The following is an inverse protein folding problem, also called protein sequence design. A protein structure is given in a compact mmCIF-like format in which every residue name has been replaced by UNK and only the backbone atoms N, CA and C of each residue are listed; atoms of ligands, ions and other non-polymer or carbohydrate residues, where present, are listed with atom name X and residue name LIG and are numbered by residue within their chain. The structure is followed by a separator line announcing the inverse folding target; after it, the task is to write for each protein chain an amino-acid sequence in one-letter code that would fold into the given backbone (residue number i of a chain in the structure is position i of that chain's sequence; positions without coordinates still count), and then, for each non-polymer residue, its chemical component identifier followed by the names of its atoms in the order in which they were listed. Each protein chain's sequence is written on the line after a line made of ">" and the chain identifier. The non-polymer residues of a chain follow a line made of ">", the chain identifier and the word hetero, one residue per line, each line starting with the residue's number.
data_IF_806882786156
#
_entry.id   IF_806882786156
#
_cell.length_a   1.000
_cell.length_b   1.000
_cell.length_c   1.000
_cell.angle_alpha   90.00
_cell.angle_beta   90.00
_cell.angle_gamma   90.00
#
_symmetry.space_group_name_H-M   'P 1'
#
loop_
_entity.id
_entity.type
_entity.pdbx_description
1 polymer ?
#
# COMPACT_ATOMS: atom_id res chain seq x y z
N UNK A 1 -11.36 11.51 -37.16
CA UNK A 1 -9.92 11.09 -37.80
C UNK A 1 -9.01 10.83 -36.25
N UNK A 2 -8.99 9.76 -35.85
CA UNK A 2 -8.09 9.26 -34.80
C UNK A 2 -6.43 9.65 -34.90
N UNK A 3 -6.12 10.40 -34.08
CA UNK A 3 -4.59 10.91 -34.15
C UNK A 3 -4.02 9.44 -33.89
N UNK A 4 -2.56 9.77 -35.00
CA UNK A 4 -1.61 8.57 -34.74
C UNK A 4 -1.31 8.09 -32.96
N UNK A 5 -1.34 6.96 -32.41
CA UNK A 5 -0.97 6.59 -31.35
C UNK A 5 0.16 6.34 -31.39
N UNK A 6 1.26 7.61 -30.70
CA UNK A 6 2.64 7.69 -30.41
C UNK A 6 2.84 6.44 -29.54
N UNK A 7 3.79 5.11 -29.88
CA UNK A 7 3.86 4.36 -29.01
C UNK A 7 4.84 4.77 -27.55
N UNK A 8 4.14 4.49 -26.74
CA UNK A 8 5.03 4.28 -25.37
C UNK A 8 6.44 3.68 -25.40
N UNK A 9 7.78 4.02 -24.73
CA UNK A 9 9.04 3.65 -25.05
C UNK A 9 8.59 1.95 -24.34
N UNK A 10 7.35 1.71 -23.88
CA UNK A 10 7.26 0.12 -23.14
C UNK A 10 6.57 -0.52 -24.17
N UNK A 11 5.86 -0.23 -25.44
CA UNK A 11 5.54 -0.66 -26.26
C UNK A 11 6.80 -1.34 -27.36
N UNK A 12 7.92 -0.20 -27.62
CA UNK A 12 9.09 -0.67 -28.10
C UNK A 12 9.65 -1.67 -27.93
N UNK A 13 9.82 -2.48 -26.27
CA UNK A 13 10.23 -3.58 -25.66
C UNK A 13 9.55 -4.61 -26.75
N UNK A 14 8.83 -4.81 -26.92
CA UNK A 14 8.39 -6.41 -27.63
C UNK A 14 8.53 -7.51 -27.15
N UNK A 15 8.80 -8.79 -27.61
CA UNK A 15 8.85 -9.57 -26.80
C UNK A 15 10.39 -9.69 -25.91
N UNK A 16 10.88 -8.66 -25.89
CA UNK A 16 12.11 -8.93 -25.19
C UNK A 16 12.12 -8.76 -23.26
N UNK A 17 12.75 -9.58 -22.90
CA UNK A 17 12.62 -9.93 -21.20
C UNK A 17 13.24 -8.83 -21.06
N UNK A 18 12.58 -8.33 -19.80
CA UNK A 18 13.02 -6.75 -19.07
C UNK A 18 13.18 -7.15 -17.21
N UNK A 19 13.68 -6.34 -16.79
CA UNK A 19 13.98 -6.20 -15.67
C UNK A 19 13.46 -4.85 -14.85
N UNK A 20 12.66 -4.84 -13.58
CA UNK A 20 12.53 -3.68 -12.78
C UNK A 20 13.46 -3.23 -12.11
N UNK A 21 13.35 -1.35 -12.10
CA UNK A 21 14.38 -1.24 -11.03
C UNK A 21 13.86 0.07 -10.34
N UNK A 22 13.44 0.01 -8.60
CA UNK A 22 14.23 -0.89 -8.22
C UNK A 22 13.28 -2.50 -8.35
N UNK A 23 13.51 -3.46 -7.78
CA UNK A 23 13.10 -4.58 -7.90
C UNK A 23 11.74 -4.40 -7.06
N UNK A 24 10.36 -5.33 -7.35
CA UNK A 24 9.57 -5.23 -6.72
C UNK A 24 9.51 -6.14 -5.80
N UNK A 25 9.09 -6.20 -4.66
CA UNK A 25 9.07 -6.99 -3.22
C UNK A 25 8.44 -8.05 -3.67
N UNK A 26 8.64 -9.34 -2.70
CA UNK A 26 7.85 -10.63 -2.56
C UNK A 26 7.67 -11.17 -4.16
N UNK A 27 8.70 -10.86 -4.78
CA UNK A 27 8.48 -11.66 -6.29
C UNK A 27 9.95 -12.84 -5.86
N UNK A 28 10.39 -13.68 -6.46
CA UNK A 28 11.06 -14.46 -6.66
C UNK A 28 12.23 -14.00 -7.51
N UNK A 29 11.53 -13.37 -8.43
CA UNK A 29 11.73 -13.88 -10.01
C UNK A 29 11.92 -12.30 -10.50
N UNK A 30 12.97 -10.96 -10.84
CA UNK A 30 12.99 -10.11 -12.07
C UNK A 30 12.72 -9.63 -13.11
N UNK A 31 12.61 -10.85 -13.81
CA UNK A 31 12.55 -10.95 -15.42
C UNK A 31 11.34 -10.92 -15.99
N UNK A 32 10.75 -10.19 -16.59
CA UNK A 32 9.57 -9.70 -16.90
C UNK A 32 9.47 -9.32 -18.64
N UNK A 33 7.77 -9.89 -19.32
CA UNK A 33 7.78 -10.21 -20.71
C UNK A 33 6.45 -9.04 -20.85
N UNK A 34 6.98 -8.21 -21.37
CA UNK A 34 5.78 -7.28 -22.10
C UNK A 34 4.48 -8.19 -22.50
N UNK A 35 3.31 -8.00 -22.24
CA UNK A 35 2.11 -8.36 -22.89
C UNK A 35 1.15 -8.01 -23.15
N UNK A 36 0.41 -6.22 -22.70
CA UNK A 36 -0.01 -5.48 -23.02
C UNK A 36 -0.32 -4.03 -22.50
N UNK A 37 -0.65 -3.25 -23.31
CA UNK A 37 -0.85 -2.11 -22.07
C UNK A 37 -2.39 -1.39 -22.77
N UNK A 38 -2.93 -1.27 -21.10
CA UNK A 38 -4.60 -0.98 -21.57
C UNK A 38 -4.50 0.67 -20.49
N UNK A 39 -4.54 1.78 -21.60
CA UNK A 39 -3.86 2.83 -20.99
C UNK A 39 -3.63 3.37 -19.85
N UNK A 40 -3.98 3.13 -19.18
CA UNK A 40 -3.14 3.39 -17.56
C UNK A 40 -2.48 2.33 -16.80
N UNK A 41 -2.33 0.85 -17.30
CA UNK A 41 -2.20 -0.18 -16.99
C UNK A 41 -1.40 -1.04 -17.79
N UNK A 42 -0.07 -1.53 -17.21
CA UNK A 42 0.55 -2.58 -18.08
C UNK A 42 0.80 -3.86 -17.69
N UNK A 43 0.49 -4.87 -18.15
CA UNK A 43 0.80 -6.11 -17.83
C UNK A 43 1.33 -7.28 -18.43
N UNK A 44 2.41 -7.73 -17.32
CA UNK A 44 3.50 -8.41 -17.70
C UNK A 44 3.31 -9.46 -17.45
N UNK A 45 4.38 -10.42 -17.63
CA UNK A 45 4.68 -11.67 -17.10
C UNK A 45 5.93 -12.17 -17.21
N UNK A 46 5.81 -13.04 -15.57
CA UNK A 46 7.03 -13.48 -15.14
C UNK A 46 7.30 -14.81 -16.21
N UNK A 47 8.78 -14.52 -16.32
CA UNK A 47 9.58 -15.39 -17.22
C UNK A 47 9.72 -17.24 -16.77
N UNK A 48 9.70 -16.99 -15.52
CA UNK A 48 9.79 -18.63 -14.76
C UNK A 48 8.65 -18.70 -13.98
N UNK A 49 7.78 -17.98 -13.52
CA UNK A 49 6.74 -18.41 -12.44
C UNK A 49 5.53 -18.14 -12.95
N UNK A 50 5.48 -17.70 -14.41
CA UNK A 50 3.82 -17.38 -15.48
C UNK A 50 3.28 -16.73 -14.48
N UNK A 51 3.50 -15.69 -13.84
CA UNK A 51 2.68 -15.21 -12.76
C UNK A 51 2.56 -13.82 -14.19
N UNK A 52 1.31 -13.80 -13.92
CA UNK A 52 1.08 -12.14 -14.44
C UNK A 52 0.59 -10.95 -13.22
N UNK A 53 1.34 -9.74 -13.98
CA UNK A 53 1.23 -8.95 -12.82
C UNK A 53 1.08 -7.46 -13.63
N UNK A 54 -0.28 -6.79 -13.31
CA UNK A 54 -0.94 -5.67 -14.20
C UNK A 54 -0.09 -4.60 -13.14
N UNK A 55 0.46 -3.49 -13.36
CA UNK A 55 1.37 -2.67 -12.24
C UNK A 55 0.69 -1.21 -13.66
N UNK A 56 0.41 0.09 -12.72
CA UNK A 56 -0.35 1.17 -13.05
C UNK A 56 1.16 2.03 -13.98
N UNK A 57 0.78 2.53 -15.18
CA UNK A 57 1.57 2.88 -15.67
C UNK A 57 2.47 4.43 -14.95
N UNK A 58 1.83 4.97 -14.21
CA UNK A 58 1.98 6.41 -12.91
C UNK A 58 2.85 5.70 -12.08
N UNK A 59 3.86 4.36 -12.06
CA UNK A 59 4.97 4.04 -11.43
C UNK A 59 5.89 3.54 -12.08
N UNK A 60 5.76 3.72 -13.42
CA UNK A 60 6.58 3.54 -14.70
C UNK A 60 7.86 4.78 -14.81
N UNK A 61 8.83 4.76 -14.89
CA UNK A 61 9.85 6.06 -15.18
C UNK A 61 10.32 5.47 -16.60
N UNK A 62 11.71 6.26 -16.59
CA UNK A 62 12.57 5.90 -18.04
C UNK A 62 12.74 4.29 -17.84
N UNK A 63 12.51 3.74 -19.77
CA UNK A 63 13.07 2.93 -20.21
C UNK A 63 14.94 2.85 -20.06
N UNK A 64 15.89 2.55 -19.52
CA UNK A 64 17.07 2.10 -19.72
C UNK A 64 17.48 0.75 -20.38
N UNK A 65 18.24 1.47 -22.04
CA UNK A 65 19.13 0.03 -22.56
C UNK A 65 20.04 0.88 -22.33
N UNK A 66 21.02 0.40 -21.51
CA UNK A 66 22.45 0.66 -21.97
C UNK A 66 22.97 -0.55 -22.38
N UNK A 67 23.86 0.03 -23.25
CA UNK A 67 24.35 -1.05 -24.01
C UNK A 67 24.69 -2.46 -22.99
N UNK A 68 24.31 -3.52 -23.82
CA UNK A 68 24.41 -4.99 -23.10
C UNK A 68 23.58 -5.22 -21.65
N UNK A 69 23.29 -6.96 -21.56
CA UNK A 69 22.31 -7.56 -22.33
C UNK A 69 20.78 -7.48 -21.61
N UNK A 70 20.47 -6.71 -20.48
CA UNK A 70 19.19 -6.49 -20.01
C UNK A 70 18.69 -5.35 -20.03
N UNK A 71 17.57 -5.55 -20.44
CA UNK A 71 16.68 -3.90 -20.71
C UNK A 71 16.08 -3.65 -19.47
N UNK A 72 16.57 -2.16 -18.61
CA UNK A 72 15.78 -2.11 -17.07
C UNK A 72 14.54 -0.93 -17.36
N UNK A 73 13.65 -1.50 -16.83
CA UNK A 73 12.42 -0.22 -16.88
C UNK A 73 12.14 0.20 -15.39
N UNK A 74 12.64 1.25 -15.51
CA UNK A 74 12.89 2.20 -14.23
C UNK A 74 11.45 1.93 -13.29
N UNK A 75 11.12 2.00 -11.99
CA UNK A 75 10.21 2.27 -11.11
C UNK A 75 10.41 3.83 -10.63
N UNK A 76 9.37 4.60 -10.41
CA UNK A 76 9.55 6.23 -9.74
C UNK A 76 9.65 5.57 -8.12
N UNK A 77 8.81 4.45 -7.57
CA UNK A 77 8.33 4.38 -6.50
C UNK A 77 9.27 2.28 -6.38
N UNK A 78 9.51 2.74 -5.12
CA UNK A 78 9.66 0.97 -4.46
C UNK A 78 8.16 0.36 -4.22
N UNK A 79 7.84 -0.79 -5.35
CA UNK A 79 6.82 -1.55 -5.22
C UNK A 79 6.78 -2.85 -4.56
N UNK A 80 5.90 -3.42 -3.56
CA UNK A 80 5.82 -4.53 -2.86
C UNK A 80 4.24 -5.39 -3.29
N UNK A 81 5.00 -6.59 -3.87
CA UNK A 81 3.48 -7.11 -4.43
C UNK A 81 2.57 -7.88 -2.92
N UNK A 82 2.00 -7.49 -2.57
CA UNK A 82 0.65 -7.75 -1.19
C UNK A 82 -0.65 -8.46 -1.83
N UNK A 83 -0.67 -9.36 -2.06
CA UNK A 83 -1.99 -10.87 -2.14
C UNK A 83 -2.48 -10.14 -3.19
N UNK A 84 -1.84 -10.07 -4.68
CA UNK A 84 -2.08 -10.04 -5.46
C UNK A 84 -2.39 -8.80 -6.03
N UNK A 85 -1.37 -7.42 -5.13
CA UNK A 85 -1.74 -6.25 -5.52
C UNK A 85 -0.79 -5.44 -5.64
N UNK A 86 0.28 -4.55 -6.08
CA UNK A 86 0.88 -4.15 -6.00
C UNK A 86 0.91 -2.60 -4.87
N UNK A 87 1.56 -2.41 -3.83
CA UNK A 87 1.49 -1.28 -2.98
C UNK A 87 2.91 -0.48 -3.33
N UNK A 88 3.05 0.79 -2.95
CA UNK A 88 4.24 1.58 -2.38
C UNK A 88 4.70 0.76 -1.54
N UNK A 89 5.80 0.61 -1.65
CA UNK A 89 6.53 0.21 -0.11
C UNK A 89 7.48 1.68 -0.20
N UNK A 90 6.92 1.78 1.62
CA UNK A 90 7.50 3.33 2.57
C UNK A 90 8.44 2.97 3.35
N UNK A 91 10.18 3.08 2.79
CA UNK A 91 10.68 2.71 3.91
C UNK A 91 10.96 3.84 4.90
N UNK A 92 10.46 2.88 6.40
CA UNK A 92 10.51 4.55 7.40
C UNK A 92 11.83 4.37 8.30
N UNK A 93 12.47 5.50 7.64
CA UNK A 93 13.81 5.20 8.44
C UNK A 93 14.09 6.11 9.24
N UNK A 94 14.27 5.66 10.69
CA UNK A 94 14.10 6.27 11.81
C UNK A 94 15.58 5.77 12.46
N UNK A 95 16.44 5.55 11.85
CA UNK A 95 18.25 5.79 11.86
C UNK A 95 19.08 6.65 11.04
N UNK A 96 19.73 7.23 11.56
CA UNK A 96 20.78 8.08 10.83
C UNK A 96 21.52 7.00 10.30
N UNK A 97 22.00 7.14 8.89
CA UNK A 97 23.28 6.35 8.78
C UNK A 97 24.42 6.33 9.15
N UNK A 98 24.81 5.28 10.18
CA UNK A 98 26.04 5.41 10.82
C UNK A 98 27.67 5.81 10.53
N UNK A 99 27.43 5.69 8.50
CA UNK A 99 28.51 6.74 7.97
C UNK A 99 28.97 7.97 8.75
N UNK A 100 27.88 8.52 9.20
CA UNK A 100 28.18 10.00 9.72
C UNK A 100 29.34 10.11 10.41
N UNK A 101 29.10 9.04 11.61
CA UNK A 101 29.33 9.06 13.05
C UNK A 101 30.65 8.71 12.97
N UNK A 102 31.67 7.99 11.83
CA UNK A 102 32.67 7.29 11.65
C UNK A 102 34.05 8.93 11.59
N UNK A 103 33.19 9.42 10.89
CA UNK A 103 33.84 11.13 10.50
C UNK A 103 33.93 11.83 11.66
N UNK A 104 33.64 11.64 12.64
CA UNK A 104 33.24 12.23 14.11
C UNK A 104 34.47 11.06 14.82
N UNK A 105 34.87 10.38 14.79
CA UNK A 105 35.44 9.44 15.77
C UNK A 105 37.01 8.79 14.79
N UNK A 106 37.71 10.07 14.13
CA UNK A 106 38.96 10.04 13.35
C UNK A 106 39.80 10.72 14.18
N UNK A 107 41.07 10.18 14.37
CA UNK A 107 41.94 10.81 14.93
C UNK A 107 42.53 11.89 14.38
N UNK A 108 42.81 12.93 14.94
CA UNK A 108 43.05 13.89 14.38
C UNK A 108 44.32 14.09 13.43
N UNK A 109 43.96 14.48 12.05
CA UNK A 109 45.66 14.67 11.15
C UNK A 109 45.67 15.17 11.24
N UNK A 110 47.15 16.16 11.54
CA UNK A 110 47.82 17.86 12.05
C UNK A 110 47.65 18.25 10.31
N UNK A 111 46.94 19.20 10.43
CA UNK A 111 47.50 20.23 9.62
C UNK A 111 47.10 21.53 9.71
N UNK A 112 48.62 22.22 8.98
CA UNK A 112 47.99 23.93 9.67
C UNK A 112 48.05 24.63 10.73
N UNK A 113 48.63 25.06 11.49
CA UNK A 113 48.34 25.75 12.75
C UNK A 113 47.83 27.22 11.88
N UNK A 114 46.54 27.77 12.47
CA UNK A 114 45.81 28.99 12.34
C UNK A 114 46.83 29.86 13.43
N UNK A 115 47.19 31.41 12.98
CA UNK A 115 47.39 32.27 13.59
C UNK A 115 47.09 32.60 15.20
N UNK A 116 47.47 32.62 15.49
CA UNK A 116 46.68 33.37 17.00
C UNK A 116 46.27 35.11 16.82
N UNK A 117 44.65 35.10 17.52
CA UNK A 117 44.17 36.00 17.73
C UNK A 117 44.37 36.83 19.30
N UNK A 118 44.71 38.11 19.84
CA UNK A 118 45.18 38.51 20.36
C UNK A 118 44.35 38.81 21.71
N UNK A 119 44.98 38.37 23.29
CA UNK A 119 44.11 39.27 24.12
C UNK A 119 42.60 39.00 24.37
N UNK A 120 42.32 38.10 25.56
CA UNK A 120 41.69 37.97 26.63
C UNK A 120 41.12 39.57 27.32
N UNK A 121 39.90 40.10 27.17
CA UNK A 121 39.44 40.59 27.52
C UNK A 121 38.15 40.26 28.93
N UNK A 122 38.03 41.06 29.67
CA UNK A 122 37.59 40.67 31.40
C UNK A 122 36.12 40.41 31.60
N UNK A 123 36.10 39.56 32.75
CA UNK A 123 34.76 39.33 33.05
C UNK A 123 34.40 40.42 33.53
N UNK A 124 33.03 40.33 32.48
CA UNK A 124 31.83 41.49 33.24
C UNK A 124 30.79 40.57 34.25
N UNK A 125 31.08 40.40 35.84
CA UNK A 125 30.23 40.39 36.39
C UNK A 125 28.91 40.87 36.26
N UNK A 126 27.52 40.05 35.86
CA UNK A 126 26.44 40.67 35.50
C UNK A 126 25.80 39.85 37.30
N UNK A 127 25.71 41.03 37.99
CA UNK A 127 24.87 41.22 39.31
C UNK A 127 23.80 39.79 39.26
N UNK A 128 23.34 38.92 39.77
CA UNK A 128 22.25 38.61 40.19
C UNK A 128 21.33 39.13 40.87
N UNK A 129 20.17 40.14 40.37
CA UNK A 129 19.45 40.21 41.08
C UNK A 129 18.26 39.21 41.60
N UNK A 130 17.41 39.33 43.07
CA UNK A 130 16.29 38.25 43.60
C UNK A 130 15.28 37.86 42.60
N UNK A 131 14.67 36.50 43.08
CA UNK A 131 13.72 35.58 42.29
C UNK A 131 12.64 36.67 42.53
N UNK A 132 11.89 37.16 41.89
CA UNK A 132 10.50 37.42 41.68
C UNK A 132 9.78 37.80 40.40
N UNK A 133 9.18 36.62 40.14
CA UNK A 133 7.78 36.33 39.57
C UNK A 133 7.76 34.96 38.84
N UNK A 134 7.55 33.73 40.13
CA UNK A 134 7.32 32.38 40.34
C UNK A 134 5.89 31.80 39.23
N UNK A 135 4.78 32.41 39.32
CA UNK A 135 3.71 32.25 39.38
C UNK A 135 2.92 32.39 37.76
N UNK A 136 3.09 33.53 37.00
CA UNK A 136 3.01 33.77 35.62
C UNK A 136 2.97 32.84 34.47
N UNK A 137 4.96 32.93 34.66
CA UNK A 137 5.66 31.91 33.27
C UNK A 137 5.23 30.37 33.73
N UNK A 138 4.56 30.22 34.20
CA UNK A 138 4.46 28.32 34.42
C UNK A 138 3.44 28.31 34.21
N UNK A 139 2.66 29.14 33.82
CA UNK A 139 1.31 28.93 32.84
C UNK A 139 1.48 29.26 31.53
N UNK A 140 2.36 30.07 31.55
CA UNK A 140 2.53 30.21 29.40
C UNK A 140 3.23 28.91 29.21
N UNK A 141 4.12 28.65 30.22
CA UNK A 141 5.21 27.07 29.49
C UNK A 141 4.37 25.76 29.68
N UNK A 142 2.82 25.61 30.66
CA UNK A 142 2.28 24.78 30.43
C UNK A 142 1.33 24.95 29.23
N UNK A 143 0.64 25.91 28.68
CA UNK A 143 -0.12 26.25 27.49
C UNK A 143 0.75 25.74 26.17
N UNK A 144 1.98 26.16 26.05
CA UNK A 144 2.71 25.78 24.88
C UNK A 144 2.99 24.37 25.08
N UNK A 145 3.53 23.64 25.77
CA UNK A 145 3.02 22.56 26.07
C UNK A 145 2.05 21.43 25.62
N UNK A 146 0.92 21.64 26.21
CA UNK A 146 -0.54 21.41 26.18
C UNK A 146 -0.41 21.58 24.55
N UNK A 147 -0.35 22.73 23.64
CA UNK A 147 -0.66 22.90 22.63
C UNK A 147 0.08 22.32 21.85
N UNK A 148 1.51 21.27 21.30
CA UNK A 148 2.40 20.81 20.96
C UNK A 148 1.62 19.34 21.20
N UNK A 149 1.24 19.42 22.42
CA UNK A 149 0.87 17.74 22.91
C UNK A 149 -0.39 17.36 22.05
N UNK A 150 -1.89 18.73 21.93
CA UNK A 150 -2.73 18.43 21.11
C UNK A 150 -2.00 18.40 19.41
N UNK A 151 -1.82 19.39 18.84
CA UNK A 151 -1.06 18.80 17.86
C UNK A 151 -0.11 17.29 17.63
N UNK A 152 0.19 16.94 18.21
CA UNK A 152 0.97 15.47 17.94
C UNK A 152 -0.27 14.21 18.16
N UNK A 153 -1.20 14.55 18.92
CA UNK A 153 -2.43 14.03 19.34
C UNK A 153 -3.27 13.90 18.20
N UNK A 154 -3.40 14.96 17.36
CA UNK A 154 -4.21 15.37 16.23
C UNK A 154 -3.11 14.99 15.23
N UNK A 155 -2.26 14.56 14.77
CA UNK A 155 -1.47 13.95 13.80
C UNK A 155 -1.28 12.75 13.92
N UNK A 156 -1.11 12.25 15.65
CA UNK A 156 -1.42 10.63 15.30
C UNK A 156 -2.61 9.62 14.48
N UNK A 157 -3.82 10.94 14.96
CA UNK A 157 -5.51 10.43 15.14
C UNK A 157 -5.35 10.71 13.24
N UNK A 158 -4.86 11.69 12.74
CA UNK A 158 -5.03 11.68 11.16
C UNK A 158 -4.16 10.49 10.62
N UNK A 159 -2.80 10.30 10.97
CA UNK A 159 -1.79 9.18 10.71
C UNK A 159 -2.77 7.65 10.41
N UNK A 160 -3.30 7.74 11.18
CA UNK A 160 -3.77 6.22 11.53
C UNK A 160 -4.91 6.17 11.02
N UNK A 161 -5.89 7.59 10.61
CA UNK A 161 -7.08 7.45 9.58
C UNK A 161 -6.41 7.27 7.88
N UNK A 162 -5.33 7.91 7.76
CA UNK A 162 -4.57 8.02 6.41
C UNK A 162 -3.73 6.68 6.16
N UNK A 163 -3.59 5.64 7.29
CA UNK A 163 -3.03 4.37 6.66
C UNK A 163 -4.33 3.82 5.98
N UNK A 164 -5.70 3.97 5.91
CA UNK A 164 -6.17 3.07 5.86
C UNK A 164 -6.97 3.50 4.42
N UNK A 165 -6.73 4.55 3.89
CA UNK A 165 -7.41 4.63 2.42
C UNK A 165 -6.81 5.07 1.20
N UNK A 166 -6.38 3.72 1.11
CA UNK A 166 -5.69 3.88 -0.23
C UNK A 166 -7.01 3.57 -0.86
N UNK A 167 -7.76 3.98 -1.82
CA UNK A 167 -8.65 4.10 -2.78
C UNK A 167 -7.79 3.89 -3.93
N UNK A 168 -8.04 2.09 -3.60
CA UNK A 168 -7.40 1.16 -5.57
C UNK A 168 -9.07 1.11 -5.73
N UNK A 169 -9.38 1.65 -7.08
CA UNK A 169 -10.40 1.26 -7.83
C UNK A 169 -10.46 -0.07 -7.29
N UNK A 170 -11.85 -0.37 -7.00
CA UNK A 170 -12.39 -1.52 -7.06
C UNK A 170 -12.03 -2.24 -8.33
N UNK A 171 -10.96 -2.83 -8.11
CA UNK A 171 -10.69 -3.87 -9.10
C UNK A 171 -11.86 -5.03 -9.35
N UNK A 172 -13.01 -4.62 -10.20
CA UNK A 172 -14.27 -5.51 -10.46
C UNK A 172 -13.66 -6.75 -11.29
N UNK A 173 -13.59 -7.84 -10.40
CA UNK A 173 -13.19 -9.18 -11.45
C UNK A 173 -14.35 -9.26 -11.95
N UNK A 174 -14.06 -9.85 -13.19
CA UNK A 174 -15.21 -10.40 -13.95
C UNK A 174 -15.80 -11.38 -13.99
N UNK A 175 -16.58 -11.76 -12.20
CA UNK A 175 -17.08 -13.43 -12.00
C UNK A 175 -18.14 -12.92 -12.27
N UNK A 176 -18.29 -14.98 -13.12
CA UNK A 176 -19.57 -15.10 -13.51
C UNK A 176 -20.42 -15.52 -12.74
N UNK A 177 -20.54 -14.89 -11.76
CA UNK A 177 -21.75 -14.74 -10.49
C UNK A 177 -22.78 -13.71 -10.46
N UNK A 178 -23.94 -14.41 -10.32
CA UNK A 178 -24.77 -12.91 -10.24
C UNK A 178 -25.83 -12.91 -8.68
N UNK A 179 -26.75 -12.18 -8.45
CA UNK A 179 -26.93 -12.38 -6.81
C UNK A 179 -28.52 -13.34 -6.75
N UNK A 180 -28.80 -14.13 -7.90
CA UNK A 180 -29.34 -15.17 -7.68
C UNK A 180 -28.78 -16.69 -7.99
N UNK A 181 -27.20 -16.55 -7.46
CA UNK A 181 -26.66 -17.97 -7.37
C UNK A 181 -26.69 -18.38 -6.37
N UNK A 182 -26.89 -19.50 -5.93
CA UNK A 182 -26.97 -19.88 -4.69
C UNK A 182 -25.59 -21.10 -4.19
N UNK A 183 -25.72 -21.24 -3.20
CA UNK A 183 -24.20 -22.12 -2.95
C UNK A 183 -24.14 -23.19 -3.91
N UNK A 184 -25.11 -24.60 -4.02
CA UNK A 184 -25.24 -25.59 -5.20
C UNK A 184 -24.81 -24.75 -6.67
N UNK A 185 -25.50 -23.58 -7.08
CA UNK A 185 -24.74 -23.20 -8.38
C UNK A 185 -23.26 -22.74 -8.04
N UNK A 186 -22.75 -22.33 -6.94
CA UNK A 186 -21.04 -21.82 -6.83
C UNK A 186 -20.18 -23.18 -6.50
N UNK A 187 -20.81 -24.32 -6.35
CA UNK A 187 -20.18 -25.39 -6.31
C UNK A 187 -20.40 -26.07 -7.27
N UNK A 188 -21.72 -26.01 -8.30
CA UNK A 188 -20.97 -26.81 -9.22
C UNK A 188 -20.28 -26.04 -10.35
N UNK A 189 -19.89 -24.78 -10.65
CA UNK A 189 -19.53 -23.98 -11.02
C UNK A 189 -17.49 -24.09 -10.44
N UNK A 190 -17.48 -24.17 -9.50
CA UNK A 190 -16.30 -23.96 -8.87
C UNK A 190 -15.92 -25.01 -7.61
N UNK A 191 -16.55 -25.67 -7.47
CA UNK A 191 -16.07 -27.17 -6.48
C UNK A 191 -16.49 -26.60 -5.36
N UNK A 192 -15.77 -27.25 -4.30
CA UNK A 192 -16.02 -27.68 -2.88
C UNK A 192 -15.27 -26.51 -2.21
N UNK A 193 -15.70 -25.62 -1.33
CA UNK A 193 -15.19 -24.60 -0.99
C UNK A 193 -13.92 -25.37 0.01
N UNK A 194 -13.08 -24.57 0.38
CA UNK A 194 -11.78 -25.46 1.19
C UNK A 194 -12.46 -25.42 2.75
N UNK A 195 -12.48 -24.21 2.91
CA UNK A 195 -13.38 -24.27 4.25
C UNK A 195 -14.55 -23.21 4.09
N UNK A 196 -15.86 -23.24 4.87
CA UNK A 196 -16.82 -22.84 4.91
C UNK A 196 -16.93 -22.47 6.69
N UNK A 197 -17.41 -20.97 6.39
CA UNK A 197 -17.83 -20.32 8.01
C UNK A 197 -18.79 -19.38 7.76
N UNK A 198 -19.69 -19.60 8.77
CA UNK A 198 -20.93 -18.62 8.90
C UNK A 198 -20.47 -17.24 10.06
N UNK A 199 -21.08 -16.49 9.41
CA UNK A 199 -21.39 -15.16 10.67
C UNK A 199 -22.43 -14.85 10.87
N UNK A 200 -23.13 -14.29 11.98
CA UNK A 200 -24.47 -13.94 12.32
C UNK A 200 -24.42 -12.59 11.77
N UNK A 201 -25.41 -12.16 11.24
CA UNK A 201 -25.78 -10.37 10.14
C UNK A 201 -26.71 -9.61 11.26
N UNK A 202 -27.25 -9.39 10.70
CA UNK A 202 -28.37 -8.43 11.26
C UNK A 202 -29.50 -8.98 10.62
N UNK A 203 -30.71 -8.96 11.48
CA UNK A 203 -32.20 -9.63 11.39
C UNK A 203 -32.46 -10.93 10.68
N UNK A 204 -31.57 -11.89 11.67
CA UNK A 204 -31.54 -13.38 12.05
C UNK A 204 -31.40 -13.85 10.67
N UNK A 205 -30.97 -12.85 9.76
CA UNK A 205 -29.79 -14.27 8.55
C UNK A 205 -27.90 -13.89 8.98
N UNK A 206 -27.44 -14.67 8.35
CA UNK A 206 -25.81 -14.98 8.34
C UNK A 206 -25.49 -14.80 6.87
N UNK A 207 -24.02 -14.56 7.70
CA UNK A 207 -22.73 -14.19 6.22
C UNK A 207 -22.77 -15.75 6.09
N UNK A 208 -22.02 -16.49 5.33
CA UNK A 208 -21.61 -17.47 4.78
C UNK A 208 -20.45 -17.17 3.92
N UNK A 209 -19.25 -16.99 4.59
CA UNK A 209 -17.91 -16.99 3.72
C UNK A 209 -17.61 -18.58 3.39
N UNK A 210 -17.35 -18.53 1.76
CA UNK A 210 -16.79 -19.73 1.84
C UNK A 210 -15.19 -19.56 1.00
N UNK A 211 -14.22 -20.02 1.71
CA UNK A 211 -12.92 -19.83 0.65
C UNK A 211 -12.59 -20.81 -0.44
N UNK A 212 -12.24 -20.04 -1.19
CA UNK A 212 -11.54 -20.70 -2.38
C UNK A 212 -10.07 -20.38 -2.64
N UNK A 213 -9.30 -21.26 -1.59
CA UNK A 213 -7.67 -20.39 -1.82
C UNK A 213 -6.93 -20.48 -3.21
N UNK A 214 -7.38 -21.50 -4.05
CA UNK A 214 -6.86 -21.56 -5.16
C UNK A 214 -7.27 -20.17 -6.17
N UNK A 215 -8.16 -19.64 -6.14
CA UNK A 215 -8.78 -18.55 -6.91
C UNK A 215 -8.28 -17.11 -6.00
N UNK A 216 -7.68 -17.39 -4.64
CA UNK A 216 -7.11 -15.81 -3.65
C UNK A 216 -8.38 -15.52 -3.33
N UNK A 217 -9.73 -16.30 -3.14
CA UNK A 217 -10.78 -15.46 -2.81
C UNK A 217 -11.57 -16.05 -1.88
N UNK A 218 -12.68 -15.02 -1.41
CA UNK A 218 -13.78 -15.52 -0.51
C UNK A 218 -15.29 -15.13 -0.98
N UNK A 219 -15.79 -16.14 -1.37
CA UNK A 219 -17.51 -15.93 -1.53
C UNK A 219 -18.38 -15.89 -0.44
N UNK A 220 -18.68 -14.76 -0.76
CA UNK A 220 -20.07 -13.96 0.66
C UNK A 220 -20.77 -14.45 0.16
N UNK A 221 -21.98 -15.34 0.66
CA UNK A 221 -23.44 -15.45 0.39
C UNK A 221 -23.90 -14.98 2.01
N UNK A 222 -25.57 -14.79 1.57
CA UNK A 222 -26.40 -14.31 2.69
C UNK A 222 -27.75 -14.89 2.52
N UNK A 223 -28.20 -15.55 3.55
CA UNK A 223 -29.41 -16.06 3.97
C UNK A 223 -29.55 -15.94 5.47
N UNK A 224 -30.51 -16.84 5.73
CA UNK A 224 -31.33 -17.46 7.33
C UNK A 224 -30.26 -18.88 7.32
N UNK A 225 -29.97 -19.92 6.33
CA UNK A 225 -28.97 -20.86 6.51
C UNK A 225 -28.21 -20.77 5.53
N UNK A 226 -27.24 -22.06 5.01
CA UNK A 226 -26.42 -21.85 4.12
C UNK A 226 -27.03 -22.16 2.43
N UNK A 227 -28.02 -23.05 2.48
CA UNK A 227 -28.65 -23.45 1.41
C UNK A 227 -29.64 -22.69 0.97
N UNK A 228 -30.21 -21.68 1.20
CA UNK A 228 -31.34 -20.59 1.46
C UNK A 228 -30.72 -19.47 1.12
N UNK A 229 -29.09 -19.19 1.15
CA UNK A 229 -28.28 -18.30 0.91
C UNK A 229 -28.09 -17.91 -0.61
N UNK A 230 -27.78 -16.53 -0.87
CA UNK A 230 -27.70 -16.16 -2.32
C UNK A 230 -26.40 -15.30 -2.26
N UNK A 231 -25.79 -15.12 -3.70
CA UNK A 231 -24.43 -14.61 -3.88
C UNK A 231 -24.36 -13.22 -3.37
N UNK A 232 -23.46 -12.55 -2.48
CA UNK A 232 -23.50 -10.68 -2.57
C UNK A 232 -22.31 -10.55 -3.16
N UNK A 233 -21.35 -11.59 -3.35
CA UNK A 233 -19.80 -10.67 -3.96
C UNK A 233 -18.68 -11.48 -3.29
N UNK A 234 -17.66 -10.98 -4.09
CA UNK A 234 -16.37 -11.84 -3.59
C UNK A 234 -15.28 -10.81 -2.70
N UNK A 235 -14.75 -11.46 -1.61
CA UNK A 235 -13.86 -10.81 -0.68
C UNK A 235 -12.35 -11.26 -1.28
N UNK A 236 -11.56 -10.90 -1.36
CA UNK A 236 -10.04 -10.94 -1.92
C UNK A 236 -9.17 -10.88 -0.57
N UNK A 237 -8.00 -11.24 -0.63
CA UNK A 237 -7.51 -11.14 0.40
C UNK A 237 -7.41 -9.61 1.56
N UNK A 238 -6.94 -9.88 2.90
CA UNK A 238 -7.33 -8.57 3.18
C UNK A 238 -8.75 -8.70 3.67
N UNK A 239 -9.65 -8.67 3.20
CA UNK A 239 -11.33 -8.23 3.48
C UNK A 239 -11.80 -7.48 2.76
N UNK A 240 -10.88 -7.05 1.10
CA UNK A 240 -11.16 -6.09 0.28
C UNK A 240 -12.50 -6.81 -0.30
N UNK A 241 -13.49 -5.63 -1.14
CA UNK A 241 -14.41 -6.27 -1.82
C UNK A 241 -14.16 -6.16 -3.55
N UNK A 242 -13.68 -7.21 -3.86
CA UNK A 242 -13.21 -7.36 -5.18
C UNK A 242 -14.61 -7.93 -6.08
N UNK A 243 -16.30 -8.27 -5.64
CA UNK A 243 -16.85 -7.97 -6.45
C UNK A 243 -17.99 -7.66 -5.59
N UNK A 244 -18.98 -7.05 -6.59
CA UNK A 244 -20.28 -6.81 -5.70
C UNK A 244 -21.49 -6.97 -7.13
N UNK A 245 -22.87 -7.66 -6.33
CA UNK A 245 -23.67 -7.74 -6.95
C UNK A 245 -25.08 -6.27 -7.04
N UNK A 246 -25.89 -6.56 -7.88
CA UNK A 246 -27.39 -5.59 -7.31
C UNK A 246 -28.17 -6.65 -6.70
N UNK A 247 -28.21 -6.00 -5.57
CA UNK A 247 -29.82 -6.55 -4.95
C UNK A 247 -31.20 -6.38 -5.50
N UNK A 248 -31.94 -7.36 -5.49
CA UNK A 248 -32.95 -7.44 -6.42
C UNK A 248 -33.65 -6.03 -6.07
N UNK A 249 -33.62 -5.59 -5.02
CA UNK A 249 -34.14 -4.03 -4.67
C UNK A 249 -33.71 -2.95 -5.13
N UNK A 250 -32.18 -3.27 -6.24
CA UNK A 250 -32.09 -2.48 -7.17
C UNK A 250 -30.67 -1.39 -6.73
N UNK A 251 -30.36 -1.90 -4.64
CA UNK A 251 -29.38 -1.69 -3.95
C UNK A 251 -28.14 -2.55 -4.20
N UNK A 252 -26.86 -1.46 -4.46
CA UNK A 252 -25.68 -2.20 -4.34
C UNK A 252 -25.33 -2.87 -3.04
N UNK A 253 -24.72 -4.30 -2.82
CA UNK A 253 -24.35 -5.22 -1.87
C UNK A 253 -23.17 -4.43 -1.46
N UNK A 254 -22.14 -3.64 -2.16
CA UNK A 254 -20.67 -3.73 -1.57
C UNK A 254 -20.93 -3.54 -0.17
N UNK A 255 -22.13 -2.47 0.22
CA UNK A 255 -21.77 -2.36 2.25
C UNK A 255 -22.13 -3.39 2.39
N UNK A 256 -22.97 -4.35 1.94
CA UNK A 256 -23.26 -6.29 3.52
C UNK A 256 -21.70 -6.54 2.59
N UNK A 257 -21.22 -6.61 2.03
CA UNK A 257 -20.16 -7.77 1.49
C UNK A 257 -18.98 -7.12 2.04
N UNK A 258 -18.53 -5.57 2.81
CA UNK A 258 -18.25 -5.06 3.46
C UNK A 258 -18.32 -5.15 4.27
N UNK A 259 -19.56 -5.18 5.54
CA UNK A 259 -19.97 -5.73 6.73
C UNK A 259 -20.05 -7.37 7.24
N UNK A 260 -19.59 -8.35 6.12
CA UNK A 260 -18.90 -9.68 6.06
C UNK A 260 -17.38 -9.43 6.55
N UNK A 261 -16.89 -8.24 5.63
CA UNK A 261 -15.70 -8.34 6.08
C UNK A 261 -14.87 -7.83 7.64
N UNK A 262 -15.75 -6.54 7.97
CA UNK A 262 -15.46 -5.91 9.21
C UNK A 262 -15.80 -6.44 10.30
N UNK A 263 -16.33 -7.49 10.94
CA UNK A 263 -17.23 -8.22 11.80
C UNK A 263 -16.38 -8.51 12.39
N UNK A 264 -15.24 -8.39 13.21
CA UNK A 264 -14.26 -9.38 14.00
C UNK A 264 -14.79 -9.32 14.98
#
# INVERSE_FOLDING_TARGET
>A
MSAPHIPTPLEQLGPRPFSFYPPIRNLDHNEWLFRRADGNELHVVNTKSHAELCLPLRYLGGVSSIEEPVIIVGLVKDLEYREGVLVPHVQRVLEMPAAVARAANGDPRPWAAAPQPRRLAPVLGIRTETPQESRKNRKFLGAIAVSILIAILGMAIVRESSRVRFFTTPVRLPLPFTASDDYLSIVAKWGHPATSRSRPGAGGREFHLLRYPDHALTIVLWGADRDHAFYLGALGRGGRVLHSTQLPDGADSTALVWAAASTR
#
